data_IF_450207121345
#
_entry.id   IF_450207121345
#
_cell.length_a   1.000
_cell.length_b   1.000
_cell.length_c   1.000
_cell.angle_alpha   90.00
_cell.angle_beta   90.00
_cell.angle_gamma   90.00
#
_symmetry.space_group_name_H-M   'P 1'
#
loop_
_entity.id
_entity.type
_entity.pdbx_description
1 polymer ?
#
# COMPACT_ATOMS: atom_id res chain seq x y z
N UNK A 1 -2.76 8.87 5.64
CA UNK A 1 -4.15 9.17 5.47
C UNK A 1 -4.59 7.40 5.83
N UNK A 2 -5.43 7.23 6.25
CA UNK A 2 -6.11 6.18 6.30
C UNK A 2 -7.00 5.53 5.34
N UNK A 3 -6.78 4.54 4.77
CA UNK A 3 -7.61 4.24 3.55
C UNK A 3 -8.62 3.07 3.98
N UNK A 4 -10.07 3.09 4.21
CA UNK A 4 -10.43 1.58 4.44
C UNK A 4 -10.87 0.95 3.27
N UNK A 5 -10.13 -0.06 2.61
CA UNK A 5 -10.50 -0.83 1.95
C UNK A 5 -11.45 -1.92 1.87
N UNK A 6 -12.73 -1.34 0.91
CA UNK A 6 -14.02 -2.40 0.94
C UNK A 6 -13.81 -2.89 -0.16
N UNK A 7 -13.62 -4.19 0.22
CA UNK A 7 -13.87 -5.32 -1.13
C UNK A 7 -15.41 -6.35 -1.24
N UNK A 8 -16.23 -6.58 -2.67
CA UNK A 8 -17.60 -7.14 -2.08
C UNK A 8 -17.13 -8.59 -2.61
N UNK A 9 -17.55 -9.32 -2.35
CA UNK A 9 -17.49 -10.85 -3.53
C UNK A 9 -19.18 -11.14 -3.41
N UNK A 10 -19.26 -10.97 -4.90
CA UNK A 10 -20.57 -11.25 -5.41
C UNK A 10 -20.29 -12.73 -5.78
N UNK A 11 -20.06 -13.42 -4.83
CA UNK A 11 -20.48 -15.02 -5.06
C UNK A 11 -21.92 -15.16 -5.60
N UNK A 12 -21.82 -15.58 -6.67
CA UNK A 12 -23.36 -16.43 -7.34
C UNK A 12 -24.07 -17.29 -6.35
N UNK A 13 -23.19 -17.98 -5.23
CA UNK A 13 -22.91 -19.20 -4.46
C UNK A 13 -23.12 -19.43 -3.61
N UNK A 14 -24.19 -19.16 -2.73
CA UNK A 14 -24.55 -18.95 -1.45
C UNK A 14 -24.21 -19.83 -0.45
N UNK A 15 -23.46 -20.90 -0.78
CA UNK A 15 -23.27 -21.87 0.01
C UNK A 15 -21.57 -22.23 0.67
N UNK A 16 -20.45 -21.59 -0.23
CA UNK A 16 -19.23 -21.41 0.31
C UNK A 16 -18.77 -20.21 1.15
N UNK A 17 -19.43 -21.26 2.66
CA UNK A 17 -18.29 -20.23 3.85
C UNK A 17 -16.83 -20.85 3.61
N UNK A 18 -16.24 -19.84 4.09
CA UNK A 18 -14.95 -20.21 3.89
C UNK A 18 -13.90 -19.77 3.10
N UNK A 19 -14.05 -18.56 2.43
CA UNK A 19 -13.00 -18.12 0.96
C UNK A 19 -11.53 -17.16 1.84
N UNK A 20 -11.07 -17.75 1.32
CA UNK A 20 -9.43 -17.18 1.81
C UNK A 20 -8.93 -15.74 1.37
N UNK A 21 -8.46 -15.38 1.99
CA UNK A 21 -7.94 -14.14 1.58
C UNK A 21 -6.26 -13.47 1.56
N UNK A 22 -5.83 -12.99 0.45
CA UNK A 22 -4.39 -12.95 0.16
C UNK A 22 -3.87 -11.33 -0.73
N UNK A 23 -3.39 -10.16 0.50
CA UNK A 23 -3.16 -9.21 -0.35
C UNK A 23 -1.47 -9.27 -0.80
N UNK A 24 -1.46 -8.69 -1.60
CA UNK A 24 0.16 -8.06 -1.63
C UNK A 24 0.37 -6.91 -2.89
N UNK A 25 0.91 -6.00 -1.88
CA UNK A 25 2.08 -5.81 -0.98
C UNK A 25 1.35 -5.96 0.18
N UNK A 26 1.78 -6.65 1.34
CA UNK A 26 1.24 -6.97 3.05
C UNK A 26 1.84 -5.16 3.36
N UNK A 27 2.91 -4.74 3.35
CA UNK A 27 3.40 -3.51 3.71
C UNK A 27 1.80 -2.41 3.87
N UNK A 28 2.00 -1.74 4.70
CA UNK A 28 0.97 -0.76 5.21
C UNK A 28 -0.27 -1.20 5.09
N UNK A 29 -0.54 -2.35 4.95
CA UNK A 29 -2.16 -3.33 5.61
C UNK A 29 -2.25 -3.48 6.75
N UNK A 30 -3.25 -3.41 7.95
CA UNK A 30 -3.71 -4.02 9.19
C UNK A 30 -3.44 -5.75 9.01
N UNK A 31 -3.91 -6.05 7.88
CA UNK A 31 -3.85 -7.46 7.82
C UNK A 31 -3.97 -8.57 6.65
N UNK A 32 -3.16 -8.70 5.82
CA UNK A 32 -3.19 -9.05 4.34
C UNK A 32 -3.87 -10.27 4.07
N UNK A 33 -4.39 -10.94 4.85
CA UNK A 33 -5.07 -12.31 4.85
C UNK A 33 -6.77 -11.80 5.19
N UNK A 34 -7.28 -10.77 5.29
CA UNK A 34 -8.53 -10.13 5.73
C UNK A 34 -9.41 -9.52 4.15
N UNK A 35 -10.50 -9.57 4.20
CA UNK A 35 -10.95 -9.07 2.96
C UNK A 35 -11.22 -7.60 3.28
N UNK A 36 -11.52 -6.64 4.39
CA UNK A 36 -11.40 -5.09 4.62
C UNK A 36 -10.54 -4.67 5.35
N UNK A 37 -9.09 -5.22 5.13
CA UNK A 37 -8.34 -4.57 5.89
C UNK A 37 -7.90 -3.00 5.71
N UNK A 38 -7.50 -2.33 6.66
CA UNK A 38 -7.28 -0.86 6.69
C UNK A 38 -5.61 -0.66 5.97
N UNK A 39 -5.62 0.08 5.01
CA UNK A 39 -4.13 0.45 4.38
C UNK A 39 -3.98 1.95 5.00
N UNK A 40 -2.54 2.08 4.96
CA UNK A 40 -1.56 3.34 5.60
C UNK A 40 -0.31 3.18 4.70
N UNK A 41 -0.28 3.55 3.67
CA UNK A 41 0.93 3.67 2.30
C UNK A 41 1.70 4.50 2.76
N UNK A 42 2.87 4.52 2.79
CA UNK A 42 3.39 5.76 2.82
C UNK A 42 4.37 6.40 1.25
N UNK A 43 3.73 5.48 0.41
CA UNK A 43 4.23 6.05 -0.94
C UNK A 43 2.47 5.71 -2.29
N UNK A 44 2.19 6.20 -3.36
CA UNK A 44 1.99 5.15 -4.19
C UNK A 44 2.06 4.15 -4.33
N UNK A 45 0.40 3.09 -3.85
CA UNK A 45 1.71 1.35 -3.62
C UNK A 45 -0.07 0.93 -4.18
N UNK A 46 0.50 -0.06 -5.36
CA UNK A 46 -0.65 -0.84 -5.97
C UNK A 46 -0.55 -2.43 -4.88
N UNK A 47 -1.87 -2.44 -3.88
CA UNK A 47 -2.41 -3.57 -3.49
C UNK A 47 -3.01 -4.69 -4.61
N UNK A 48 -2.62 -6.03 -4.85
CA UNK A 48 -3.46 -6.87 -5.11
C UNK A 48 -4.03 -8.20 -4.18
N UNK A 49 -5.13 -8.28 -4.34
CA UNK A 49 -6.76 -9.38 -3.43
C UNK A 49 -6.28 -9.93 -4.35
N UNK A 50 -6.42 -11.53 -3.92
CA UNK A 50 -6.36 -12.87 -4.27
C UNK A 50 -7.33 -13.08 -3.32
N UNK A 51 -8.65 -13.90 -3.97
CA UNK A 51 -9.84 -14.25 -2.58
C UNK A 51 -10.26 -15.85 -3.68
N UNK A 52 -9.66 -16.88 -2.63
CA UNK A 52 -9.53 -18.26 -3.15
C UNK A 52 -10.77 -19.42 -2.70
N UNK A 53 -11.88 -19.98 -3.37
CA UNK A 53 -12.71 -20.28 -2.77
C UNK A 53 -12.74 -21.74 -1.92
N UNK A 54 -13.03 -22.31 -1.36
CA UNK A 54 -13.10 -23.83 -0.63
C UNK A 54 -12.51 -24.90 -1.97
N UNK A 55 -13.18 -24.37 -2.97
CA UNK A 55 -13.48 -25.40 -4.32
C UNK A 55 -12.21 -25.32 -5.31
N UNK A 56 -11.06 -24.27 -5.17
CA UNK A 56 -10.21 -23.81 -5.38
C UNK A 56 -9.85 -23.06 -6.64
N UNK A 57 -11.08 -22.32 -7.06
CA UNK A 57 -11.45 -21.12 -7.53
C UNK A 57 -10.84 -19.71 -6.88
N UNK A 58 -10.06 -19.17 -8.09
CA UNK A 58 -9.50 -17.76 -7.26
C UNK A 58 -10.31 -16.87 -8.13
N UNK A 59 -10.33 -15.27 -7.82
CA UNK A 59 -10.56 -13.79 -8.21
C UNK A 59 -9.56 -13.19 -7.88
N UNK A 60 -8.79 -12.17 -8.73
CA UNK A 60 -7.80 -11.29 -8.13
C UNK A 60 -8.61 -10.03 -9.02
N UNK A 61 -8.47 -9.36 -7.56
CA UNK A 61 -8.66 -7.68 -7.35
C UNK A 61 -7.50 -6.89 -7.57
N UNK A 62 -7.58 -5.19 -8.18
CA UNK A 62 -6.00 -4.14 -8.27
C UNK A 62 -6.64 -3.08 -7.51
N UNK A 63 -6.23 -2.80 -6.39
CA UNK A 63 -6.61 -1.22 -5.96
C UNK A 63 -5.03 -0.35 -6.02
N UNK A 64 -5.14 0.25 -6.41
CA UNK A 64 -4.16 1.30 -6.03
C UNK A 64 -4.19 2.41 -5.21
N UNK A 65 -3.25 2.86 -4.64
CA UNK A 65 -3.41 3.77 -3.50
C UNK A 65 -2.43 5.17 -3.48
N UNK A 66 -2.98 6.24 -4.13
CA UNK A 66 -2.02 6.94 -3.98
C UNK A 66 -1.89 7.86 -2.60
N UNK A 67 -0.82 7.86 -2.39
CA UNK A 67 -0.41 8.38 -1.03
C UNK A 67 -0.70 9.96 -1.09
N UNK A 68 -1.71 10.12 0.09
CA UNK A 68 -1.69 12.07 -0.18
C UNK A 68 -0.72 12.98 0.85
N UNK A 69 0.44 12.28 0.88
CA UNK A 69 1.72 12.71 1.83
C UNK A 69 1.83 14.19 0.84
N UNK A 70 1.76 15.25 1.53
CA UNK A 70 2.48 16.13 0.65
C UNK A 70 4.24 16.09 0.63
N UNK A 71 4.88 16.06 -0.39
CA UNK A 71 6.15 16.49 -0.87
C UNK A 71 6.80 17.21 0.14
N UNK A 72 7.39 16.52 1.15
CA UNK A 72 8.39 16.85 2.30
C UNK A 72 9.13 17.41 1.31
N UNK A 73 9.36 18.80 0.53
CA UNK A 73 10.50 19.21 -0.07
C UNK A 73 11.54 19.83 1.24
N UNK A 74 12.48 18.86 1.83
CA UNK A 74 13.22 19.25 2.85
C UNK A 74 14.66 19.75 1.78
N UNK A 75 14.54 21.65 1.82
CA UNK A 75 15.35 22.19 1.04
C UNK A 75 16.49 22.15 1.91
N UNK A 76 17.76 20.98 2.00
CA UNK A 76 18.85 21.62 2.73
C UNK A 76 19.21 23.02 2.09
N UNK A 77 19.71 23.71 2.83
CA UNK A 77 19.70 24.87 2.98
C UNK A 77 21.28 24.69 2.18
N UNK A 78 21.09 25.82 1.10
CA UNK A 78 21.69 26.16 0.16
C UNK A 78 23.40 26.51 0.49
N UNK A 79 24.29 25.69 0.01
CA UNK A 79 25.84 25.77 0.36
C UNK A 79 26.10 27.47 0.66
N UNK A 80 26.54 27.64 1.96
CA UNK A 80 27.08 29.14 2.35
C UNK A 80 28.07 28.56 3.82
N UNK A 81 28.91 28.35 3.27
CA UNK A 81 30.17 28.49 4.46
C UNK A 81 31.68 27.82 3.94
N UNK A 82 32.08 28.64 3.12
CA UNK A 82 33.57 28.73 3.29
C UNK A 82 34.61 27.67 3.30
N UNK A 83 34.74 27.22 2.14
CA UNK A 83 35.95 26.85 2.20
C UNK A 83 36.78 27.48 1.47
N UNK A 84 37.65 29.29 1.43
CA UNK A 84 38.43 30.08 1.21
C UNK A 84 38.76 30.05 2.76
N UNK A 85 39.58 28.95 3.10
CA UNK A 85 41.02 29.02 3.44
C UNK A 85 41.81 29.03 2.77
N UNK A 86 42.26 30.60 2.39
CA UNK A 86 43.73 31.19 1.95
C UNK A 86 44.32 30.08 2.73
N UNK A 87 45.51 29.51 2.13
CA UNK A 87 46.71 28.88 2.22
C UNK A 87 47.37 28.63 1.09
N UNK A 88 47.63 29.09 -0.08
CA UNK A 88 48.33 28.54 -1.37
C UNK A 88 49.55 29.23 -0.51
N UNK A 89 50.88 28.42 -0.35
CA UNK A 89 52.16 29.35 -0.45
C UNK A 89 52.32 29.14 -1.68
#
# INVERSE_FOLDING_TARGET
TVYHIVATSSTNHPELGGLSYSWSPSAGLSDANILNPTAQPMTNTTYTLTVTDPVGCTITDVITLTSKTPVSITTQPLSYNKCLNSNVT
#
